data_IF_369905476376
#
_entry.id   IF_369905476376
#
_cell.length_a   1.000
_cell.length_b   1.000
_cell.length_c   1.000
_cell.angle_alpha   90.00
_cell.angle_beta   90.00
_cell.angle_gamma   90.00
#
_symmetry.space_group_name_H-M   'P 1'
#
loop_
_entity.id
_entity.type
_entity.pdbx_description
1 polymer ?
#
# COMPACT_ATOMS: atom_id res chain seq x y z
N UNK A 1 72.80 11.79 46.58
CA UNK A 1 71.46 12.02 46.96
C UNK A 1 70.97 12.34 45.27
N UNK A 2 70.41 11.32 44.78
CA UNK A 2 69.51 11.57 43.83
C UNK A 2 67.83 11.87 44.36
N UNK A 3 67.67 12.85 43.77
CA UNK A 3 66.45 13.85 44.22
C UNK A 3 65.41 12.68 43.35
N UNK A 4 64.22 12.37 43.68
CA UNK A 4 63.31 11.52 42.73
C UNK A 4 62.43 12.26 42.12
N UNK A 5 62.51 12.08 41.13
CA UNK A 5 61.68 12.67 39.96
C UNK A 5 60.31 12.84 40.44
N UNK A 6 59.90 14.09 40.66
CA UNK A 6 58.28 14.32 40.90
C UNK A 6 57.61 13.88 39.78
N UNK A 7 56.84 12.61 39.23
CA UNK A 7 55.96 12.28 38.39
C UNK A 7 54.75 13.26 38.48
N UNK A 8 54.87 14.21 37.59
CA UNK A 8 54.24 15.31 36.89
C UNK A 8 52.70 14.30 37.01
N UNK A 9 51.97 13.67 37.90
CA UNK A 9 50.48 13.10 38.29
C UNK A 9 49.79 13.30 37.20
N UNK A 10 49.57 14.71 36.69
CA UNK A 10 48.35 15.40 36.27
C UNK A 10 48.24 15.71 34.43
N UNK A 11 50.24 14.72 34.16
CA UNK A 11 50.12 14.94 32.71
C UNK A 11 49.89 13.66 32.70
N UNK A 12 50.47 12.12 33.20
CA UNK A 12 49.98 11.27 33.49
C UNK A 12 48.51 10.66 33.44
N UNK A 13 47.61 11.56 34.35
CA UNK A 13 46.42 11.35 33.81
C UNK A 13 45.49 12.14 32.79
N UNK A 14 46.79 13.10 32.16
CA UNK A 14 45.47 13.92 30.99
C UNK A 14 45.85 12.87 29.72
N UNK A 15 47.00 11.50 29.73
CA UNK A 15 47.39 10.74 28.76
C UNK A 15 46.20 9.59 28.85
N UNK A 16 45.94 9.14 29.99
CA UNK A 16 45.08 8.07 30.45
C UNK A 16 43.36 8.23 30.06
N UNK A 17 43.52 9.32 30.16
CA UNK A 17 41.99 10.19 30.05
C UNK A 17 41.93 10.51 28.47
N UNK A 18 42.93 11.10 27.66
CA UNK A 18 43.09 11.32 26.05
C UNK A 18 43.01 9.52 25.27
N UNK A 19 43.77 8.64 26.00
CA UNK A 19 43.78 7.02 25.52
C UNK A 19 42.19 6.10 25.71
N UNK A 20 41.86 6.42 26.65
CA UNK A 20 40.21 6.24 27.11
C UNK A 20 39.58 6.92 26.41
N UNK A 21 39.42 7.55 25.80
CA UNK A 21 38.70 8.49 25.20
C UNK A 21 38.77 7.93 23.74
N UNK A 22 40.20 7.84 22.96
CA UNK A 22 40.71 7.47 21.97
C UNK A 22 39.90 5.92 21.51
N UNK A 23 40.33 4.87 22.78
CA UNK A 23 39.86 3.72 22.48
C UNK A 23 38.32 3.73 22.76
N UNK A 24 37.45 4.17 23.24
CA UNK A 24 35.96 4.24 23.50
C UNK A 24 35.42 4.88 22.08
N UNK A 25 35.40 6.10 21.15
CA UNK A 25 35.47 6.21 19.90
C UNK A 25 35.82 5.27 18.59
N UNK A 26 36.92 4.52 19.01
CA UNK A 26 37.14 3.62 18.15
C UNK A 26 36.30 2.22 17.91
N UNK A 27 35.68 2.02 19.41
CA UNK A 27 35.02 0.86 19.76
C UNK A 27 33.82 1.32 19.21
N UNK A 28 32.82 2.90 19.57
CA UNK A 28 32.12 3.12 18.46
C UNK A 28 31.62 3.07 17.40
N UNK A 29 32.53 4.07 16.66
CA UNK A 29 32.44 3.65 15.40
C UNK A 29 32.68 2.31 14.63
N UNK A 30 33.25 1.02 15.06
CA UNK A 30 33.04 0.06 14.98
C UNK A 30 31.84 -0.82 14.74
N UNK A 31 31.32 -0.48 15.87
CA UNK A 31 29.73 -0.50 16.28
C UNK A 31 28.79 -0.04 15.19
N UNK A 32 28.84 1.25 15.10
CA UNK A 32 28.37 2.15 13.85
C UNK A 32 28.37 1.40 12.92
N UNK A 33 29.59 1.67 12.22
CA UNK A 33 30.01 0.81 11.21
C UNK A 33 28.90 -0.34 10.84
N UNK A 34 28.81 -1.71 12.07
CA UNK A 34 28.39 -3.03 11.53
C UNK A 34 26.93 -2.93 12.23
N UNK A 35 26.74 -1.42 12.48
CA UNK A 35 25.19 -1.38 12.52
C UNK A 35 24.99 -0.48 11.29
N UNK A 36 25.43 0.42 10.40
CA UNK A 36 24.98 0.87 9.20
C UNK A 36 25.18 -0.58 7.85
N UNK A 37 26.25 -1.84 8.38
CA UNK A 37 26.03 -2.47 7.24
C UNK A 37 24.85 -3.26 7.44
N UNK A 38 24.82 -3.56 8.79
CA UNK A 38 23.38 -4.68 8.42
C UNK A 38 22.08 -3.87 8.14
N UNK A 39 21.98 -2.70 8.36
CA UNK A 39 20.91 -2.19 8.23
C UNK A 39 21.09 -1.57 6.16
N UNK A 40 21.95 -2.10 5.61
CA UNK A 40 21.83 -1.84 4.39
C UNK A 40 21.81 -3.08 3.84
N UNK A 41 22.27 -4.16 4.35
CA UNK A 41 22.12 -5.32 3.79
C UNK A 41 20.58 -5.88 4.37
N UNK A 42 19.45 -5.13 5.04
CA UNK A 42 18.16 -4.91 5.56
C UNK A 42 17.39 -4.73 4.53
N UNK A 43 18.42 -3.36 4.14
CA UNK A 43 17.32 -2.87 2.84
C UNK A 43 17.42 -3.74 1.46
N UNK A 44 18.87 -4.02 1.41
CA UNK A 44 19.22 -4.65 0.18
C UNK A 44 17.98 -5.99 -0.05
N UNK A 45 17.85 -6.48 0.77
CA UNK A 45 17.08 -8.38 1.13
C UNK A 45 15.65 -7.56 1.13
N UNK A 46 15.12 -6.22 1.83
CA UNK A 46 13.83 -6.49 1.38
C UNK A 46 13.56 -5.55 0.00
N UNK A 47 14.43 -4.91 -0.35
CA UNK A 47 14.29 -4.47 -2.00
C UNK A 47 14.40 -6.17 -2.78
N UNK A 48 15.03 -6.63 -2.08
CA UNK A 48 15.10 -7.77 -3.62
C UNK A 48 13.75 -8.69 -2.93
N UNK A 49 13.06 -9.16 -2.25
CA UNK A 49 12.00 -9.66 -1.58
C UNK A 49 10.86 -8.70 -2.42
N UNK A 50 10.98 -7.54 -2.45
CA UNK A 50 9.77 -7.01 -2.60
C UNK A 50 9.84 -6.61 -4.69
N UNK A 51 10.78 -7.15 -4.68
CA UNK A 51 10.71 -7.30 -6.37
C UNK A 51 10.48 -8.79 -6.76
N UNK A 52 10.63 -9.48 -6.14
CA UNK A 52 10.21 -10.58 -6.16
C UNK A 52 8.69 -11.35 -6.09
N UNK A 53 7.88 -10.12 -5.92
CA UNK A 53 6.56 -10.62 -5.62
C UNK A 53 6.16 -11.63 -4.19
N UNK A 54 7.51 -11.31 -3.11
CA UNK A 54 6.89 -11.71 -1.81
C UNK A 54 6.46 -11.44 -0.95
N UNK A 55 5.88 -10.09 -1.18
CA UNK A 55 4.61 -9.38 -0.39
C UNK A 55 3.48 -9.28 -1.09
N UNK A 56 3.38 -10.01 -2.38
CA UNK A 56 2.06 -10.04 -3.33
C UNK A 56 1.50 -11.37 -2.95
N UNK A 57 -0.01 -11.05 -2.53
CA UNK A 57 -0.77 -11.79 -2.32
C UNK A 57 -1.93 -11.87 -3.69
N UNK A 58 -2.34 -13.46 -4.17
CA UNK A 58 -2.52 -13.30 -4.72
C UNK A 58 -4.28 -13.21 -4.76
N UNK A 59 -5.61 -12.49 -5.20
CA UNK A 59 -6.37 -12.54 -4.77
C UNK A 59 -7.07 -13.17 -6.29
N UNK A 60 -8.19 -14.14 -6.01
CA UNK A 60 -9.17 -14.47 -7.08
C UNK A 60 -10.47 -14.91 -6.36
N UNK A 61 -11.64 -14.07 -6.83
CA UNK A 61 -13.00 -13.92 -6.65
C UNK A 61 -13.67 -13.87 -7.99
N UNK A 62 -15.34 -14.78 -7.64
CA UNK A 62 -16.26 -14.35 -8.44
C UNK A 62 -17.17 -14.55 -7.69
N UNK A 63 -18.14 -13.15 -7.87
CA UNK A 63 -19.49 -13.12 -7.63
C UNK A 63 -20.32 -11.65 -8.36
N UNK A 64 -22.09 -12.88 -7.93
CA UNK A 64 -23.27 -12.42 -8.60
C UNK A 64 -23.48 -11.44 -7.61
N UNK A 65 -23.56 -9.62 -8.12
CA UNK A 65 -23.99 -8.80 -7.54
C UNK A 65 -24.93 -7.58 -7.91
N UNK A 66 -25.14 -6.85 -6.79
CA UNK A 66 -26.88 -6.20 -7.70
C UNK A 66 -26.06 -4.96 -8.31
N UNK A 67 -27.47 -4.53 -9.09
CA UNK A 67 -27.03 -3.42 -9.84
C UNK A 67 -28.11 -2.82 -9.50
N UNK A 68 -27.77 -1.35 -8.45
CA UNK A 68 -28.75 -0.12 -8.32
C UNK A 68 -29.01 0.87 -8.62
N UNK A 69 -29.99 1.45 -8.71
CA UNK A 69 -30.70 3.01 -8.91
C UNK A 69 -31.35 3.37 -8.49
N UNK A 70 -31.47 4.44 -7.64
CA UNK A 70 -32.12 5.26 -7.05
C UNK A 70 -33.18 4.38 -5.66
N UNK A 71 -31.72 3.51 -5.03
CA UNK A 71 -32.08 3.06 -3.67
C UNK A 71 -32.90 1.82 -4.56
N UNK A 72 -33.03 1.11 -5.43
CA UNK A 72 -33.97 -0.08 -5.62
C UNK A 72 -32.62 -0.82 -6.55
N UNK A 73 -33.11 -2.22 -6.30
CA UNK A 73 -32.12 -3.13 -6.59
C UNK A 73 -32.61 -3.62 -8.29
N UNK A 74 -32.24 -2.66 -9.45
CA UNK A 74 -33.13 -3.19 -10.74
C UNK A 74 -32.57 -4.51 -11.68
N UNK A 75 -31.33 -5.39 -11.28
CA UNK A 75 -30.94 -6.34 -11.86
C UNK A 75 -29.24 -6.96 -10.89
N UNK A 76 -28.99 -8.16 -11.75
CA UNK A 76 -27.86 -8.71 -11.15
C UNK A 76 -26.54 -8.43 -12.32
N UNK A 77 -25.27 -8.62 -11.62
CA UNK A 77 -24.67 -8.88 -12.75
C UNK A 77 -23.39 -10.17 -12.36
N UNK A 78 -22.27 -10.57 -12.99
CA UNK A 78 -21.28 -11.09 -12.78
C UNK A 78 -20.05 -10.28 -12.42
N UNK A 79 -19.14 -10.51 -11.23
CA UNK A 79 -18.01 -9.44 -11.56
C UNK A 79 -17.03 -10.68 -10.87
N UNK A 80 -16.01 -10.34 -11.87
CA UNK A 80 -14.72 -11.52 -11.96
C UNK A 80 -13.68 -10.63 -11.23
N UNK A 81 -12.61 -10.69 -10.28
CA UNK A 81 -11.54 -10.24 -9.45
C UNK A 81 -10.38 -11.30 -9.94
N UNK A 82 -9.06 -10.97 -10.95
CA UNK A 82 -7.92 -11.78 -10.74
C UNK A 82 -6.75 -11.15 -10.56
N UNK A 83 -5.66 -11.01 -9.59
CA UNK A 83 -4.92 -10.52 -9.77
C UNK A 83 -3.83 -10.18 -8.54
N UNK A 84 -3.44 -9.47 -7.83
CA UNK A 84 -2.62 -9.32 -6.95
C UNK A 84 -2.75 -7.98 -6.42
N UNK A 85 -2.35 -8.06 -4.70
CA UNK A 85 -2.71 -7.64 -3.63
C UNK A 85 -1.34 -7.67 -2.54
N UNK A 86 -0.90 -6.15 -2.52
CA UNK A 86 0.50 -6.06 -1.77
C UNK A 86 -0.27 -6.22 -0.61
N UNK A 87 0.49 -7.23 0.36
CA UNK A 87 0.39 -7.38 2.04
C UNK A 87 0.36 -5.96 2.61
N UNK A 88 1.50 -4.98 2.02
CA UNK A 88 1.99 -3.77 2.74
C UNK A 88 1.35 -2.79 2.13
N UNK A 89 1.01 -3.07 0.98
CA UNK A 89 0.60 -1.81 0.34
C UNK A 89 -0.49 -1.39 0.37
N UNK A 90 -1.67 -0.62 -0.31
CA UNK A 90 -2.98 -0.53 -0.16
C UNK A 90 -2.87 -0.10 -1.80
N UNK A 91 -2.68 -1.36 -2.41
CA UNK A 91 -2.32 -1.29 -4.21
C UNK A 91 -3.14 -3.34 -3.99
N UNK A 92 -3.82 -2.95 -5.53
CA UNK A 92 -4.27 -4.12 -6.14
C UNK A 92 -4.60 -3.63 -7.82
N UNK A 93 -3.48 -4.58 -7.93
CA UNK A 93 -3.50 -4.68 -9.41
C UNK A 93 -4.01 -6.18 -10.20
N UNK A 94 -4.45 -6.19 -11.77
CA UNK A 94 -5.13 -7.37 -12.07
C UNK A 94 -6.45 -6.91 -12.98
N UNK A 95 -7.10 -8.27 -12.76
CA UNK A 95 -8.64 -7.96 -13.47
C UNK A 95 -9.62 -7.79 -12.74
N UNK A 96 -10.34 -6.68 -12.73
CA UNK A 96 -11.70 -6.44 -11.95
C UNK A 96 -12.93 -6.65 -13.49
N UNK A 97 -13.31 -7.52 -13.65
CA UNK A 97 -14.27 -7.32 -14.89
C UNK A 97 -15.66 -7.60 -14.70
N UNK A 98 -16.92 -6.94 -14.79
CA UNK A 98 -18.15 -6.50 -14.49
C UNK A 98 -18.72 -6.76 -15.99
N UNK A 99 -19.45 -7.89 -16.03
CA UNK A 99 -20.06 -7.97 -16.93
C UNK A 99 -20.83 -7.18 -17.63
N UNK A 100 -21.99 -5.97 -16.51
CA UNK A 100 -22.32 -4.68 -17.06
C UNK A 100 -22.22 -3.99 -17.51
N UNK A 101 -20.14 -3.62 -17.05
CA UNK A 101 -19.58 -2.92 -17.55
C UNK A 101 -18.38 -3.45 -18.61
N UNK A 102 -18.94 -3.64 -20.11
CA UNK A 102 -18.24 -4.15 -21.40
C UNK A 102 -16.85 -3.34 -21.12
N UNK A 103 -16.66 -2.44 -20.95
CA UNK A 103 -15.16 -1.63 -20.87
C UNK A 103 -14.34 -2.26 -19.95
N UNK A 104 -15.01 -3.18 -18.64
CA UNK A 104 -13.96 -3.74 -17.73
C UNK A 104 -13.91 -5.01 -18.47
N UNK A 105 -14.49 -6.04 -19.13
CA UNK A 105 -14.45 -7.05 -19.60
C UNK A 105 -13.44 -7.20 -20.90
N UNK A 106 -13.07 -6.13 -21.16
CA UNK A 106 -11.84 -6.46 -22.78
C UNK A 106 -10.51 -7.26 -22.18
N UNK A 107 -10.07 -7.95 -22.65
CA UNK A 107 -9.32 -8.80 -22.66
C UNK A 107 -7.94 -8.55 -21.83
N UNK A 108 -7.27 -7.37 -22.39
CA UNK A 108 -6.35 -6.79 -21.85
C UNK A 108 -6.76 -5.63 -20.94
N UNK A 109 -7.41 -5.51 -20.58
CA UNK A 109 -8.29 -4.30 -19.87
C UNK A 109 -7.39 -5.28 -17.96
N UNK A 110 -6.86 -3.66 -17.61
CA UNK A 110 -6.42 -4.11 -16.28
C UNK A 110 -7.12 -3.21 -15.32
N UNK A 111 -7.37 -3.29 -14.35
CA UNK A 111 -7.66 -2.39 -12.95
C UNK A 111 -6.79 -2.53 -11.96
N UNK A 112 -6.33 -1.20 -11.39
CA UNK A 112 -5.43 -0.38 -10.52
C UNK A 112 -6.68 0.13 -9.77
N UNK A 113 -6.38 -0.60 -8.52
CA UNK A 113 -7.08 -0.20 -6.81
C UNK A 113 -6.31 0.34 -6.05
N UNK A 114 -6.30 1.43 -5.32
CA UNK A 114 -5.09 2.55 -4.31
C UNK A 114 -6.29 3.21 -3.38
N UNK A 115 -6.01 2.04 -2.45
CA UNK A 115 -6.75 2.46 -0.94
C UNK A 115 -6.65 4.14 -0.07
N UNK A 116 -7.16 4.69 0.51
CA UNK A 116 -6.98 5.80 1.33
C UNK A 116 -6.24 5.34 2.89
N UNK A 117 -5.79 6.33 3.12
CA UNK A 117 -5.38 6.12 4.25
C UNK A 117 -6.51 5.86 5.45
N UNK A 118 -6.57 5.01 6.49
CA UNK A 118 -7.82 4.60 7.06
C UNK A 118 -9.29 4.93 6.45
N UNK A 119 -9.06 4.29 5.64
CA UNK A 119 -10.56 4.58 5.24
C UNK A 119 -10.79 3.29 4.16
N UNK A 120 -11.97 2.65 3.63
CA UNK A 120 -12.83 1.38 2.79
C UNK A 120 -12.88 2.21 1.75
N UNK A 121 -12.59 3.69 1.33
CA UNK A 121 -12.46 4.19 0.39
C UNK A 121 -11.31 3.62 -0.64
N UNK A 122 -11.54 3.68 -2.16
CA UNK A 122 -10.22 3.66 -2.97
C UNK A 122 -10.82 3.90 -4.33
N UNK A 123 -9.42 4.66 -4.98
CA UNK A 123 -9.68 4.71 -6.62
C UNK A 123 -9.44 3.68 -7.19
N UNK A 124 -10.52 3.06 -8.08
CA UNK A 124 -9.91 2.08 -9.25
C UNK A 124 -9.85 2.85 -10.05
N UNK A 125 -9.02 2.61 -11.06
CA UNK A 125 -8.38 3.16 -12.79
C UNK A 125 -8.07 1.77 -13.33
N UNK A 126 -9.06 1.90 -14.58
CA UNK A 126 -9.07 0.61 -15.42
C UNK A 126 -7.77 1.23 -16.81
N UNK A 127 -6.86 0.64 -17.04
CA UNK A 127 -5.75 0.54 -18.08
C UNK A 127 -5.47 -0.37 -18.76
N UNK A 128 -5.09 -0.44 -20.16
CA UNK A 128 -4.61 -1.16 -21.07
C UNK A 128 -3.13 -1.22 -20.78
N UNK A 129 -2.55 -2.58 -20.86
CA UNK A 129 -1.01 -2.37 -20.40
C UNK A 129 -0.59 -2.28 -21.54
N UNK A 130 0.32 -0.80 -21.92
CA UNK A 130 1.05 -0.17 -23.22
C UNK A 130 0.36 0.92 -24.03
N UNK A 131 -0.31 1.22 -23.29
CA UNK A 131 -1.21 2.37 -24.07
C UNK A 131 -0.63 3.67 -22.85
N UNK A 132 0.28 4.38 -22.75
CA UNK A 132 0.34 5.01 -22.27
C UNK A 132 -0.15 6.27 -22.27
N UNK A 133 -1.64 6.79 -21.53
CA UNK A 133 -2.37 7.87 -21.57
C UNK A 133 -3.99 7.47 -21.87
N UNK A 134 -4.14 6.03 -22.25
CA UNK A 134 -5.74 5.56 -22.29
C UNK A 134 -6.31 5.41 -20.97
N UNK A 135 -6.45 5.59 -20.23
CA UNK A 135 -7.08 5.41 -18.77
C UNK A 135 -8.60 5.53 -19.80
N UNK A 136 -9.15 4.65 -19.21
CA UNK A 136 -10.59 4.41 -19.54
C UNK A 136 -11.07 5.05 -18.48
N UNK A 137 -11.69 6.45 -18.71
CA UNK A 137 -11.98 6.77 -17.51
C UNK A 137 -13.76 6.49 -16.93
N UNK A 138 -12.83 5.45 -16.15
CA UNK A 138 -14.01 5.20 -15.25
C UNK A 138 -13.41 5.77 -13.99
N UNK A 139 -13.55 7.05 -12.89
CA UNK A 139 -13.31 7.76 -12.44
C UNK A 139 -14.76 7.58 -10.96
N UNK A 140 -14.61 6.54 -10.57
CA UNK A 140 -15.65 6.86 -9.99
C UNK A 140 -15.66 6.04 -8.10
N UNK A 141 -16.31 6.61 -7.33
CA UNK A 141 -16.71 6.30 -6.14
C UNK A 141 -16.33 4.67 -6.03
N UNK A 142 -15.13 4.27 -5.37
CA UNK A 142 -15.20 2.76 -4.97
C UNK A 142 -14.99 2.43 -3.47
N UNK A 143 -15.85 1.84 -2.73
CA UNK A 143 -15.87 1.22 -1.35
C UNK A 143 -15.59 0.06 -1.53
N UNK A 144 -14.94 -0.25 -0.52
CA UNK A 144 -14.41 -1.49 -0.36
C UNK A 144 -13.30 -2.24 0.63
N UNK A 145 -13.38 -3.56 1.20
CA UNK A 145 -12.33 -4.11 2.06
C UNK A 145 -11.29 -4.10 0.78
N UNK A 146 -10.08 -4.55 2.25
CA UNK A 146 -9.02 -4.58 1.62
C UNK A 146 -8.68 -5.94 0.97
N UNK A 147 -9.81 -6.73 1.23
CA UNK A 147 -9.48 -8.45 1.27
C UNK A 147 -10.58 -8.59 -0.42
N UNK A 148 -11.04 -7.30 -0.70
CA UNK A 148 -11.96 -7.22 -1.62
C UNK A 148 -13.16 -8.27 -1.50
N UNK A 149 -13.96 -8.69 -0.26
CA UNK A 149 -14.69 -9.47 -0.33
C UNK A 149 -16.04 -9.13 -0.29
N UNK A 150 -16.19 -7.41 -0.17
CA UNK A 150 -16.92 -6.96 -0.57
C UNK A 150 -16.78 -5.59 -1.35
N UNK A 151 -17.55 -5.43 -2.12
CA UNK A 151 -17.22 -3.76 -3.06
C UNK A 151 -18.68 -3.37 -3.05
N UNK A 152 -18.58 -1.41 -2.99
CA UNK A 152 -19.98 -0.82 -4.39
C UNK A 152 -19.19 0.02 -4.58
N UNK A 153 -19.38 -0.15 -6.44
CA UNK A 153 -18.89 1.10 -7.30
C UNK A 153 -20.13 1.37 -7.88
N UNK A 154 -19.81 3.70 -7.38
CA UNK A 154 -20.52 4.00 -7.99
C UNK A 154 -20.15 4.51 -9.95
N UNK A 155 -20.98 4.05 -10.74
CA UNK A 155 -21.16 4.61 -12.43
C UNK A 155 -21.42 6.03 -12.60
N UNK A 156 -20.87 6.05 -13.81
CA UNK A 156 -21.18 7.46 -13.95
C UNK A 156 -22.63 8.07 -14.42
N UNK A 157 -23.24 7.34 -14.85
CA UNK A 157 -25.02 6.84 -15.38
C UNK A 157 -25.48 6.74 -13.67
N UNK A 158 -25.58 7.16 -12.58
CA UNK A 158 -26.04 6.82 -11.07
C UNK A 158 -26.13 5.65 -10.84
N UNK A 159 -26.11 4.52 -11.86
CA UNK A 159 -26.05 3.14 -11.39
C UNK A 159 -24.52 2.58 -9.81
N UNK A 160 -25.28 2.08 -9.23
CA UNK A 160 -24.30 1.25 -8.27
C UNK A 160 -24.24 0.08 -8.33
N UNK A 161 -23.09 -1.01 -9.18
CA UNK A 161 -23.29 -2.36 -8.58
C UNK A 161 -22.09 -2.15 -7.51
N UNK A 162 -22.65 -3.26 -6.66
CA UNK A 162 -22.95 -3.62 -5.03
C UNK A 162 -22.67 -5.22 -4.98
N UNK A 163 -21.55 -5.19 -4.36
CA UNK A 163 -22.26 -6.52 -3.14
C UNK A 163 -23.48 -6.31 -1.90
N UNK A 164 -24.10 -7.60 -1.66
CA UNK A 164 -25.06 -7.10 -0.93
C UNK A 164 -24.62 -6.32 0.29
N UNK A 165 -23.40 -6.88 1.13
CA UNK A 165 -22.46 -6.29 2.00
C UNK A 165 -22.03 -5.20 2.07
N UNK A 166 -21.63 -5.07 0.53
CA UNK A 166 -21.30 -3.53 0.04
C UNK A 166 -22.48 -2.78 0.06
N UNK A 167 -23.51 -2.87 -0.51
CA UNK A 167 -24.47 -1.82 -0.29
C UNK A 167 -24.73 -1.92 1.13
N UNK A 168 -25.21 -2.76 2.31
CA UNK A 168 -25.33 -2.20 3.19
C UNK A 168 -24.44 -1.47 3.81
N UNK A 169 -23.22 -1.54 3.97
CA UNK A 169 -22.36 -0.71 4.08
C UNK A 169 -22.27 0.47 3.34
N UNK A 170 -22.87 0.87 2.45
CA UNK A 170 -22.92 1.89 1.42
C UNK A 170 -24.05 2.64 2.21
N UNK A 171 -24.93 2.45 2.65
CA UNK A 171 -25.94 2.95 3.45
C UNK A 171 -25.97 3.33 4.99
N UNK A 172 -24.76 2.47 5.47
CA UNK A 172 -24.30 2.76 6.62
C UNK A 172 -23.39 4.09 6.98
N UNK A 173 -23.44 4.34 5.59
CA UNK A 173 -22.36 5.66 5.69
C UNK A 173 -23.36 7.05 5.92
N UNK A 174 -22.57 7.95 6.86
CA UNK A 174 -23.53 9.09 6.70
C UNK A 174 -23.44 9.96 5.27
N UNK A 175 -24.00 10.93 5.33
CA UNK A 175 -24.25 11.89 4.25
C UNK A 175 -22.90 12.95 3.91
N UNK A 176 -22.12 13.13 5.21
CA UNK A 176 -20.91 13.80 5.07
C UNK A 176 -19.78 12.92 4.68
N UNK A 177 -19.35 11.35 4.84
CA UNK A 177 -18.59 10.83 4.65
C UNK A 177 -18.57 10.47 3.05
N UNK A 178 -19.97 10.81 2.13
CA UNK A 178 -19.20 10.74 0.76
C UNK A 178 -18.82 11.87 0.23
N UNK A 179 -17.12 11.19 -0.29
CA UNK A 179 -16.49 12.07 -1.06
C UNK A 179 -17.27 12.92 -2.16
N UNK A 180 -18.26 13.68 -2.35
CA UNK A 180 -18.50 14.83 -3.44
C UNK A 180 -17.89 15.13 -4.42
N UNK A 181 -17.14 14.46 -5.35
CA UNK A 181 -16.35 15.20 -6.52
C UNK A 181 -17.51 16.59 -6.87
N UNK A 182 -17.35 17.47 -6.29
CA UNK A 182 -18.01 18.52 -7.62
C UNK A 182 -16.72 18.86 -8.57
N UNK A 183 -17.18 18.70 -9.59
CA UNK A 183 -16.59 18.78 -11.06
C UNK A 183 -16.02 20.33 -10.77
#
# INVERSE_FOLDING_TARGET
>A
MEEPAEIDVRSALTVLIRESRSALRRDWSRRFGILCCLLMAGFVTFGILDRSGAFLQKVERSYTVGIWQDGEKIGETAVTISGERSIWGRSYDGRFAIDAVEKTCRERMQAMIRWEKKSNCANITFAEPGFFGAQAGIEHFFYCDRELNWFALSLEDGRIIASDQGWAQLQALRPYEYPVYVN
#
